data_IF_260467667153
#
_entry.id   IF_260467667153
#
_cell.length_a   1.000
_cell.length_b   1.000
_cell.length_c   1.000
_cell.angle_alpha   90.00
_cell.angle_beta   90.00
_cell.angle_gamma   90.00
#
_symmetry.space_group_name_H-M   'P 1'
#
loop_
_entity.id
_entity.type
_entity.pdbx_description
1 polymer ?
#
# COMPACT_ATOMS: atom_id res chain seq x y z
N UNK A 1 29.25 -15.56 13.62
CA UNK A 1 29.30 -15.54 15.43
C UNK A 1 30.42 -16.12 15.53
N UNK A 2 30.64 -17.64 15.22
CA UNK A 2 31.89 -18.39 15.18
C UNK A 2 33.06 -18.06 15.09
N UNK A 3 33.26 -17.35 13.61
CA UNK A 3 34.38 -17.18 12.86
C UNK A 3 35.27 -16.14 13.73
N UNK A 4 33.93 -14.95 14.43
CA UNK A 4 34.78 -14.25 14.80
C UNK A 4 35.55 -14.48 16.09
N UNK A 5 34.80 -15.36 16.90
CA UNK A 5 34.95 -15.84 17.89
C UNK A 5 36.24 -16.55 17.83
N UNK A 6 36.51 -17.13 16.78
CA UNK A 6 37.83 -18.45 16.67
C UNK A 6 38.96 -16.49 16.31
N UNK A 7 38.64 -16.14 15.36
CA UNK A 7 39.64 -15.02 14.95
C UNK A 7 40.22 -14.01 16.44
N UNK A 8 39.32 -13.37 17.19
CA UNK A 8 39.21 -12.98 18.83
C UNK A 8 40.72 -14.09 19.43
N UNK A 9 40.24 -14.96 19.38
CA UNK A 9 40.87 -16.21 20.46
C UNK A 9 42.23 -16.32 19.91
N UNK A 10 42.43 -16.47 18.58
CA UNK A 10 43.80 -16.65 17.49
C UNK A 10 44.49 -15.53 17.79
N UNK A 11 43.88 -14.38 17.72
CA UNK A 11 44.58 -13.25 18.48
C UNK A 11 45.22 -12.78 19.37
N UNK A 12 44.63 -13.57 20.40
CA UNK A 12 45.06 -13.73 21.92
C UNK A 12 44.16 -12.09 22.86
N UNK A 13 42.84 -12.31 22.19
CA UNK A 13 41.95 -10.91 22.40
C UNK A 13 41.03 -10.88 23.20
N UNK A 14 41.45 -11.75 24.43
CA UNK A 14 40.33 -12.37 25.19
C UNK A 14 39.46 -11.77 25.64
N UNK A 15 39.26 -10.69 26.05
CA UNK A 15 38.64 -9.85 26.36
C UNK A 15 37.39 -9.46 25.30
N UNK A 16 37.63 -9.64 23.99
CA UNK A 16 36.78 -9.34 22.70
C UNK A 16 35.85 -10.47 22.68
N UNK A 17 36.72 -11.74 22.80
CA UNK A 17 35.86 -12.84 22.73
C UNK A 17 35.56 -13.35 23.95
N UNK A 18 35.65 -12.90 25.22
CA UNK A 18 34.61 -12.74 26.29
C UNK A 18 33.28 -11.67 26.11
N UNK A 19 33.69 -10.55 25.41
CA UNK A 19 32.70 -9.58 25.42
C UNK A 19 31.38 -9.94 24.14
N UNK A 20 31.94 -10.98 23.16
CA UNK A 20 31.07 -11.41 22.47
C UNK A 20 30.43 -12.52 22.72
N UNK A 21 30.81 -13.58 23.78
CA UNK A 21 30.15 -14.67 24.51
C UNK A 21 29.31 -14.32 24.96
N UNK A 22 29.51 -12.70 25.84
CA UNK A 22 28.03 -11.99 26.57
C UNK A 22 27.06 -11.81 26.19
N UNK A 23 27.37 -10.85 25.14
CA UNK A 23 26.20 -10.29 24.16
C UNK A 23 25.77 -11.66 23.54
N UNK A 24 26.42 -12.51 22.65
CA UNK A 24 25.42 -13.75 22.50
C UNK A 24 24.95 -14.28 23.42
N UNK A 25 25.03 -14.67 24.38
CA UNK A 25 24.08 -15.17 25.53
C UNK A 25 22.86 -14.10 26.06
N UNK A 26 23.41 -12.73 26.05
CA UNK A 26 22.24 -11.75 26.55
C UNK A 26 21.32 -12.09 25.51
N UNK A 27 21.63 -12.00 23.82
CA UNK A 27 20.98 -12.00 22.84
C UNK A 27 19.40 -13.41 22.87
N UNK A 28 20.43 -14.45 22.94
CA UNK A 28 19.99 -15.58 23.46
C UNK A 28 19.07 -15.92 24.27
N UNK A 29 19.21 -15.76 25.10
CA UNK A 29 18.11 -15.15 27.00
C UNK A 29 17.54 -14.01 26.69
N UNK A 30 17.24 -13.10 25.69
CA UNK A 30 16.38 -11.83 25.50
C UNK A 30 14.76 -12.79 26.02
N UNK A 31 14.10 -12.46 27.01
CA UNK A 31 12.73 -12.33 26.77
C UNK A 31 11.94 -11.80 25.91
N UNK A 32 10.89 -12.54 25.07
CA UNK A 32 10.24 -11.83 24.26
C UNK A 32 9.38 -12.24 24.57
N UNK A 33 8.48 -11.50 24.91
CA UNK A 33 6.99 -11.51 25.35
C UNK A 33 5.48 -12.07 23.92
N UNK A 34 5.19 -13.01 23.99
CA UNK A 34 4.38 -13.36 23.24
C UNK A 34 2.78 -13.26 23.40
N UNK A 35 2.18 -12.53 22.90
CA UNK A 35 0.51 -12.36 23.24
C UNK A 35 -0.03 -13.16 21.98
N UNK A 36 -0.67 -14.21 22.56
CA UNK A 36 -1.30 -15.11 21.37
C UNK A 36 -3.54 -14.59 21.80
N UNK A 37 -3.12 -13.96 20.35
CA UNK A 37 -4.80 -13.72 20.03
C UNK A 37 -5.51 -15.03 19.87
N UNK A 38 -6.48 -15.79 20.02
CA UNK A 38 -7.54 -16.63 19.64
C UNK A 38 -8.78 -16.46 19.54
N UNK A 39 -9.14 -16.96 18.40
CA UNK A 39 -10.37 -17.36 18.51
C UNK A 39 -11.24 -15.14 18.16
N UNK A 40 -10.18 -14.42 17.76
CA UNK A 40 -11.10 -13.12 17.50
C UNK A 40 -11.08 -12.71 16.15
N UNK A 41 -11.97 -12.02 16.10
CA UNK A 41 -12.29 -10.88 14.73
C UNK A 41 -11.35 -10.17 14.21
N UNK A 42 -11.13 -10.00 12.70
CA UNK A 42 -10.03 -9.00 12.25
C UNK A 42 -10.01 -7.80 12.81
N UNK A 43 -11.14 -7.52 13.67
CA UNK A 43 -11.17 -5.49 13.54
C UNK A 43 -10.71 -5.74 15.19
N UNK A 44 -10.86 -7.13 15.96
CA UNK A 44 -10.60 -7.11 17.24
C UNK A 44 -8.89 -7.52 16.92
N UNK A 45 -8.41 -7.79 16.36
CA UNK A 45 -7.05 -7.57 16.13
C UNK A 45 -6.56 -6.11 15.75
N UNK A 46 -7.00 -5.71 15.06
CA UNK A 46 -6.22 -4.40 14.50
C UNK A 46 -6.62 -3.49 15.61
N UNK A 47 -7.32 -3.55 16.29
CA UNK A 47 -7.61 -2.56 18.35
C UNK A 47 -6.35 -3.06 18.99
N UNK A 48 -6.48 -4.14 18.94
CA UNK A 48 -5.14 -5.08 19.66
C UNK A 48 -3.93 -4.33 19.22
N UNK A 49 -3.66 -4.38 18.10
CA UNK A 49 -2.40 -4.47 17.72
C UNK A 49 -2.12 -2.66 17.65
N UNK A 50 -3.15 -1.75 17.31
CA UNK A 50 -3.50 -0.56 17.32
C UNK A 50 -2.78 0.17 18.97
N UNK A 51 -2.95 -0.96 19.93
CA UNK A 51 -2.99 -0.34 21.50
C UNK A 51 -1.82 -1.19 21.73
N UNK A 52 -0.89 -2.01 21.44
CA UNK A 52 0.03 -2.49 21.96
C UNK A 52 1.39 -1.67 21.30
N UNK A 53 0.89 -1.00 20.05
CA UNK A 53 1.75 -0.05 18.78
C UNK A 53 1.98 0.95 19.75
N UNK A 54 1.50 1.55 20.79
CA UNK A 54 1.91 2.60 21.71
C UNK A 54 3.25 2.90 22.07
N UNK A 55 3.83 1.72 22.62
CA UNK A 55 4.99 1.45 23.10
C UNK A 55 6.37 1.17 22.13
N UNK A 56 6.86 2.06 21.65
CA UNK A 56 7.90 1.55 20.72
C UNK A 56 8.24 2.09 19.38
N UNK A 57 8.88 1.79 18.26
CA UNK A 57 8.33 2.03 17.05
C UNK A 57 7.13 1.64 16.77
N UNK A 58 6.19 2.51 16.30
CA UNK A 58 5.06 2.19 15.43
C UNK A 58 5.16 1.10 13.86
N UNK A 59 4.36 -0.19 14.22
CA UNK A 59 4.63 -0.77 13.19
C UNK A 59 3.29 -0.05 11.95
N UNK A 60 3.46 -0.36 11.05
CA UNK A 60 2.13 0.01 10.06
C UNK A 60 0.88 -0.75 9.65
N UNK A 61 0.28 -0.51 9.41
CA UNK A 61 -0.71 -1.77 8.36
C UNK A 61 -0.13 -2.38 7.44
N UNK A 62 1.07 -2.15 7.05
CA UNK A 62 1.20 -2.85 5.43
C UNK A 62 2.89 -3.21 6.88
N UNK A 63 3.18 -3.28 7.03
CA UNK A 63 3.91 -4.48 8.40
C UNK A 63 3.56 -5.64 8.61
N UNK A 64 2.08 -5.27 8.53
CA UNK A 64 1.54 -6.60 9.57
C UNK A 64 1.08 -7.55 7.94
N UNK A 65 0.57 -6.88 6.50
CA UNK A 65 0.71 -7.27 5.51
C UNK A 65 1.80 -8.22 5.20
N UNK A 66 2.98 -7.37 5.09
CA UNK A 66 4.02 -7.54 4.54
C UNK A 66 4.17 -9.16 5.64
N UNK A 67 4.43 -9.06 6.57
CA UNK A 67 4.20 -10.13 7.76
C UNK A 67 3.24 -11.35 7.39
N UNK A 68 2.42 -11.09 7.12
CA UNK A 68 1.13 -12.32 6.72
C UNK A 68 1.50 -12.87 5.38
N UNK A 69 1.30 -11.80 4.06
CA UNK A 69 2.18 -13.13 2.94
C UNK A 69 3.18 -12.82 2.39
N UNK A 70 4.19 -12.81 3.72
CA UNK A 70 5.83 -13.48 3.50
C UNK A 70 5.99 -14.57 3.40
N UNK A 71 6.82 -15.25 2.51
CA UNK A 71 7.04 -16.76 2.68
C UNK A 71 8.64 -16.63 1.70
N UNK A 72 9.34 -17.85 1.47
CA UNK A 72 11.33 -17.48 1.13
C UNK A 72 10.96 -17.00 -0.39
N UNK A 73 9.79 -17.13 -1.40
CA UNK A 73 10.28 -17.15 -2.81
C UNK A 73 8.47 -15.79 -2.64
N UNK A 74 8.45 -15.02 -2.14
CA UNK A 74 7.53 -13.75 -2.19
C UNK A 74 7.81 -13.06 -1.20
N UNK A 75 8.52 -12.02 -1.33
CA UNK A 75 8.59 -10.49 -0.16
C UNK A 75 7.77 -9.51 -0.97
N UNK A 76 6.76 -9.17 -0.34
CA UNK A 76 5.90 -7.89 -0.87
C UNK A 76 6.89 -6.56 -0.94
N UNK A 77 7.75 -6.44 0.15
CA UNK A 77 8.44 -5.56 0.36
C UNK A 77 9.35 -5.23 -0.66
N UNK A 78 9.79 -6.43 -1.54
CA UNK A 78 11.35 -6.20 -2.45
C UNK A 78 10.48 -6.36 -3.80
N UNK A 79 9.30 -6.76 -3.87
CA UNK A 79 8.79 -6.76 -4.75
C UNK A 79 8.17 -4.96 -5.18
N UNK A 80 8.11 -4.38 -4.22
CA UNK A 80 6.96 -3.32 -4.29
C UNK A 80 8.56 -2.45 -4.64
N UNK A 81 10.06 -2.74 -3.83
CA UNK A 81 11.16 -1.90 -4.32
C UNK A 81 11.28 -1.88 -5.76
N UNK A 82 11.27 -3.32 -5.88
CA UNK A 82 11.48 -3.95 -7.69
C UNK A 82 10.98 -2.94 -8.61
N UNK A 83 9.86 -2.91 -8.54
CA UNK A 83 8.42 -1.94 -9.02
C UNK A 83 8.50 -0.53 -9.01
N UNK A 84 9.28 0.07 -7.76
CA UNK A 84 9.54 1.56 -8.04
C UNK A 84 10.97 1.71 -8.72
N UNK A 85 11.76 0.61 -8.54
CA UNK A 85 12.85 0.84 -9.31
C UNK A 85 13.08 0.97 -10.68
N UNK A 86 11.84 0.56 -11.72
CA UNK A 86 11.53 0.30 -12.93
C UNK A 86 12.12 2.05 -13.32
N UNK A 87 12.53 2.12 -14.30
CA UNK A 87 12.89 2.98 -15.47
C UNK A 87 11.71 4.32 -15.04
N UNK A 88 10.99 3.91 -15.56
CA UNK A 88 9.29 4.79 -16.39
C UNK A 88 8.87 4.96 -14.81
N UNK A 89 8.78 4.22 -13.76
CA UNK A 89 7.81 4.22 -12.24
C UNK A 89 8.65 5.15 -11.80
N UNK A 90 10.32 5.23 -11.58
CA UNK A 90 11.26 6.10 -10.85
C UNK A 90 11.00 7.63 -11.56
N UNK A 91 10.94 7.77 -12.66
CA UNK A 91 11.13 8.96 -13.65
C UNK A 91 9.14 9.39 -12.94
N UNK A 92 8.27 9.08 -12.37
CA UNK A 92 7.00 9.37 -11.79
C UNK A 92 6.71 9.76 -10.49
N UNK A 93 7.90 8.77 -10.12
CA UNK A 93 7.92 9.12 -8.35
C UNK A 93 7.57 7.81 -7.76
N UNK A 94 8.29 7.60 -6.60
CA UNK A 94 7.82 6.71 -5.69
C UNK A 94 6.41 6.64 -5.51
N UNK A 95 5.90 5.07 -5.80
CA UNK A 95 4.62 4.74 -4.77
C UNK A 95 4.52 3.99 -3.78
N UNK A 96 3.45 4.87 -3.47
CA UNK A 96 3.67 4.27 -1.91
C UNK A 96 3.43 2.69 -1.85
N UNK A 97 3.76 2.03 -0.38
CA UNK A 97 3.43 0.18 -0.34
C UNK A 97 1.99 0.43 0.13
N UNK A 98 0.92 1.77 0.77
CA UNK A 98 -0.25 1.23 0.43
C UNK A 98 -0.96 1.18 0.09
N UNK A 99 -0.66 1.84 -1.30
CA UNK A 99 -1.27 1.46 -2.98
C UNK A 99 -1.07 0.30 -3.36
N UNK A 100 -0.24 -0.71 -3.07
CA UNK A 100 -0.41 -1.83 -3.34
C UNK A 100 -1.06 -3.04 -2.39
N UNK A 101 -1.10 -2.70 -0.78
CA UNK A 101 -1.64 -3.04 -0.20
C UNK A 101 -3.31 -3.19 -0.20
N UNK A 102 -4.01 -2.17 -0.85
CA UNK A 102 -5.18 -1.48 -1.12
C UNK A 102 -5.56 -2.32 -2.94
N UNK A 103 -4.61 -1.87 -3.66
CA UNK A 103 -4.90 -2.65 -4.97
C UNK A 103 -4.65 -4.26 -4.64
N UNK A 104 -3.70 -5.04 -3.96
CA UNK A 104 -4.26 -6.41 -3.87
C UNK A 104 -5.38 -6.41 -3.05
N UNK A 105 -5.77 -5.67 -2.15
CA UNK A 105 -7.03 -5.94 -1.36
C UNK A 105 -8.34 -6.00 -2.14
N UNK A 106 -8.16 -4.78 -2.96
CA UNK A 106 -9.20 -4.51 -4.20
C UNK A 106 -9.34 -5.62 -4.78
N UNK A 107 -8.11 -6.53 -5.49
CA UNK A 107 -8.04 -7.53 -6.76
C UNK A 107 -8.91 -8.35 -6.26
N UNK A 108 -8.51 -8.87 -5.01
CA UNK A 108 -8.72 -10.09 -4.46
C UNK A 108 -10.35 -10.10 -3.80
N UNK A 109 -10.61 -9.24 -3.23
CA UNK A 109 -12.34 -9.25 -2.75
C UNK A 109 -12.91 -7.97 -3.19
N UNK A 110 -12.65 -7.01 -4.10
CA UNK A 110 -13.63 -6.07 -4.23
C UNK A 110 -13.69 -4.79 -3.01
N UNK A 111 -12.61 -4.74 -1.95
CA UNK A 111 -12.84 -4.22 -1.11
C UNK A 111 -11.76 -4.16 -0.24
N UNK A 112 -10.85 -2.56 0.41
CA UNK A 112 -9.73 -2.35 0.93
C UNK A 112 -9.48 -1.42 2.16
N UNK A 113 -10.77 -1.63 2.99
CA UNK A 113 -10.65 -1.51 4.48
C UNK A 113 -9.69 -2.52 4.84
N UNK A 114 -8.84 -2.04 6.00
CA UNK A 114 -8.10 -2.48 7.10
C UNK A 114 -8.45 -3.52 7.12
N UNK A 115 -9.72 -4.76 6.91
CA UNK A 115 -9.66 -5.85 7.46
C UNK A 115 -9.40 -6.92 6.09
N UNK A 116 -9.70 -6.23 5.04
CA UNK A 116 -9.80 -7.25 3.76
C UNK A 116 -8.09 -7.06 3.70
N UNK A 117 -7.39 -6.13 4.09
CA UNK A 117 -6.11 -5.83 3.96
C UNK A 117 -5.10 -7.01 4.58
N UNK A 118 -5.41 -6.80 6.01
CA UNK A 118 -5.39 -7.88 6.93
C UNK A 118 -5.23 -9.61 6.53
N UNK A 119 -6.84 -9.74 5.90
CA UNK A 119 -7.04 -10.90 4.87
C UNK A 119 -6.24 -11.91 4.29
N UNK A 120 -5.27 -10.69 3.54
CA UNK A 120 -4.31 -10.90 2.28
C UNK A 120 -4.07 -12.46 3.12
N UNK A 121 -3.73 -13.01 1.46
CA UNK A 121 -2.69 -14.85 1.88
C UNK A 121 -1.62 -14.11 0.88
N UNK A 122 -0.86 -14.93 1.23
CA UNK A 122 0.21 -15.00 0.27
C UNK A 122 0.16 -15.55 -0.90
N UNK A 123 -0.73 -17.10 -1.06
CA UNK A 123 -1.08 -17.42 -2.55
C UNK A 123 -1.88 -16.76 -3.29
N UNK A 124 -3.08 -16.21 -2.70
CA UNK A 124 -3.60 -14.92 -3.28
C UNK A 124 -3.35 -14.21 -3.99
N UNK A 125 -2.44 -12.97 -2.85
CA UNK A 125 -1.27 -12.10 -3.70
C UNK A 125 -0.78 -12.51 -4.56
N UNK A 126 0.11 -13.55 -4.35
CA UNK A 126 1.19 -14.31 -5.75
C UNK A 126 -0.03 -14.12 -7.24
N UNK A 127 -0.88 -15.01 -6.65
CA UNK A 127 -1.89 -15.74 -7.93
C UNK A 127 -2.03 -13.74 -8.93
N UNK A 128 -2.11 -12.46 -8.25
CA UNK A 128 -2.47 -11.53 -8.59
C UNK A 128 -1.62 -10.91 -8.98
N UNK A 129 -0.25 -10.70 -7.90
CA UNK A 129 0.65 -9.74 -8.51
C UNK A 129 1.11 -9.01 -9.50
N UNK A 130 1.42 -10.56 -10.51
CA UNK A 130 1.96 -9.85 -12.01
C UNK A 130 1.04 -8.59 -12.44
N UNK A 131 -0.22 -9.11 -12.59
CA UNK A 131 -1.48 -8.46 -13.38
C UNK A 131 -1.49 -6.99 -12.37
N UNK A 132 -1.69 -6.83 -10.77
CA UNK A 132 -1.86 -5.77 -10.38
C UNK A 132 -0.70 -5.31 -10.71
N UNK A 133 0.48 -5.06 -10.54
CA UNK A 133 1.86 -4.59 -11.83
C UNK A 133 1.20 -3.72 -12.79
N UNK A 134 1.11 -4.62 -13.29
CA UNK A 134 0.59 -3.73 -14.63
C UNK A 134 -0.38 -3.37 -14.62
N UNK A 135 -1.78 -3.37 -13.75
CA UNK A 135 -3.26 -2.49 -13.97
C UNK A 135 -2.47 -0.96 -13.01
N UNK A 136 -1.76 -1.43 -12.33
CA UNK A 136 -0.87 0.03 -11.74
C UNK A 136 0.26 0.90 -12.96
N UNK A 137 0.97 -0.23 -13.46
CA UNK A 137 1.70 0.82 -14.80
C UNK A 137 0.86 1.50 -15.99
N UNK A 138 -0.38 0.64 -15.87
CA UNK A 138 -1.49 1.51 -16.89
C UNK A 138 -2.00 2.82 -16.44
N UNK A 139 -2.35 2.83 -14.97
CA UNK A 139 -2.73 3.48 -14.91
C UNK A 139 -1.97 4.73 -14.83
N UNK A 140 -0.61 4.54 -14.10
CA UNK A 140 0.61 5.75 -14.31
C UNK A 140 0.29 6.36 -15.72
N UNK A 141 0.43 5.38 -16.25
CA UNK A 141 0.28 5.74 -18.16
C UNK A 141 -0.61 6.32 -18.32
N UNK A 142 -2.24 5.73 -18.27
CA UNK A 142 -3.16 6.89 -18.15
C UNK A 142 -3.35 8.64 -17.72
N UNK A 143 -2.88 8.25 -16.28
CA UNK A 143 -2.98 9.86 -15.39
C UNK A 143 -1.75 10.46 -16.42
N UNK A 144 -0.55 10.07 -16.55
CA UNK A 144 0.61 10.97 -17.75
C UNK A 144 -0.37 11.30 -18.94
N UNK A 145 -1.06 11.05 -20.23
CA UNK A 145 -1.41 11.11 -21.20
C UNK A 145 -2.84 11.72 -20.89
N UNK A 146 -3.48 11.35 -20.21
CA UNK A 146 -4.92 11.74 -20.14
C UNK A 146 -5.05 13.32 -19.32
N UNK A 147 -4.25 13.50 -17.92
CA UNK A 147 -4.21 14.63 -17.45
C UNK A 147 -2.89 15.45 -17.26
N UNK A 148 -2.39 15.10 -17.74
CA UNK A 148 -0.64 15.60 -18.08
C UNK A 148 0.20 15.51 -16.61
N UNK A 149 -0.25 15.02 -16.04
CA UNK A 149 0.51 14.79 -14.79
C UNK A 149 1.96 13.64 -14.40
N UNK A 150 3.13 14.69 -14.48
CA UNK A 150 4.40 13.96 -14.87
C UNK A 150 5.19 13.21 -13.97
N UNK A 151 4.17 13.97 -12.84
CA UNK A 151 5.22 13.08 -11.30
C UNK A 151 3.70 12.74 -10.00
N UNK A 152 4.42 12.15 -9.22
CA UNK A 152 3.66 11.28 -8.23
C UNK A 152 3.18 12.51 -7.28
N UNK A 153 4.05 13.45 -7.00
CA UNK A 153 3.79 14.46 -5.64
C UNK A 153 3.03 15.65 -5.93
N UNK A 154 2.34 15.30 -7.69
CA UNK A 154 1.06 16.57 -8.23
C UNK A 154 0.12 16.25 -7.60
N UNK A 155 0.20 14.47 -7.43
CA UNK A 155 -1.26 14.10 -6.98
C UNK A 155 -1.36 14.25 -5.46
N UNK A 156 -2.53 14.93 -4.85
CA UNK A 156 -2.89 15.05 -3.65
C UNK A 156 -3.19 13.76 -2.82
N UNK A 157 -3.70 12.47 -3.30
CA UNK A 157 -4.07 11.26 -2.97
C UNK A 157 -3.45 10.05 -3.40
N UNK A 158 -2.19 9.48 -3.26
CA UNK A 158 -1.91 8.46 -3.68
C UNK A 158 -2.63 7.51 -4.08
N UNK A 159 -4.26 7.38 -3.19
CA UNK A 159 -5.42 6.50 -2.62
C UNK A 159 -6.15 6.65 -4.13
N UNK A 160 -5.94 7.41 -5.03
CA UNK A 160 -6.31 7.20 -6.35
C UNK A 160 -5.68 6.06 -7.53
N UNK A 161 -4.62 6.01 -7.22
CA UNK A 161 -3.68 4.54 -7.84
C UNK A 161 -4.90 3.68 -7.63
N UNK A 162 -4.81 3.16 -6.06
CA UNK A 162 -5.86 1.69 -6.01
C UNK A 162 -7.27 1.59 -6.92
N UNK A 163 -7.76 2.95 -6.69
CA UNK A 163 -8.91 2.87 -7.83
C UNK A 163 -9.25 2.98 -9.42
N UNK A 164 -8.21 3.09 -9.64
CA UNK A 164 -7.98 3.61 -11.42
C UNK A 164 -7.31 2.32 -11.49
N UNK A 165 -6.15 1.85 -10.82
CA UNK A 165 -5.75 0.34 -11.12
C UNK A 165 -6.63 -0.61 -11.11
N UNK A 166 -8.21 -0.64 -10.11
CA UNK A 166 -8.74 -2.03 -10.31
C UNK A 166 -9.82 -1.54 -11.36
N UNK A 167 -9.90 -0.31 -11.85
CA UNK A 167 -10.89 -0.53 -13.48
C UNK A 167 -9.83 -1.58 -14.13
N UNK A 168 -8.42 -1.23 -14.45
CA UNK A 168 -7.49 -1.75 -15.58
C UNK A 168 -8.04 -3.03 -14.85
N UNK A 169 -7.91 -3.79 -13.66
CA UNK A 169 -7.21 -5.00 -13.20
C UNK A 169 -8.78 -5.68 -13.81
N UNK A 170 -10.02 -4.86 -13.41
CA UNK A 170 -11.21 -5.82 -13.55
C UNK A 170 -11.83 -5.72 -15.17
N UNK A 171 -11.76 -4.62 -15.80
CA UNK A 171 -11.92 -4.78 -17.14
C UNK A 171 -11.09 -5.45 -18.36
N UNK A 172 -10.24 -5.57 -17.70
CA UNK A 172 -8.64 -6.40 -18.63
C UNK A 172 -8.55 -5.94 -19.86
N UNK A 173 -8.79 -4.12 -19.67
CA UNK A 173 -8.23 -3.44 -20.50
C UNK A 173 -6.74 -2.75 -20.93
N UNK A 174 -6.65 -2.49 -22.09
CA UNK A 174 -5.20 -1.94 -21.52
C UNK A 174 -5.34 -0.17 -21.60
N UNK A 175 -6.60 0.22 -22.01
CA UNK A 175 -7.00 1.73 -21.69
C UNK A 175 -8.16 1.50 -21.16
N UNK A 176 -8.66 2.52 -21.00
CA UNK A 176 -10.00 3.39 -20.52
C UNK A 176 -10.86 3.00 -21.61
N UNK A 177 -12.33 2.82 -21.53
CA UNK A 177 -12.80 2.37 -22.65
C UNK A 177 -13.56 4.08 -22.93
N UNK A 178 -13.39 4.49 -24.57
CA UNK A 178 -14.52 5.60 -24.34
C UNK A 178 -15.67 5.96 -23.87
N UNK A 179 -16.76 5.11 -23.79
CA UNK A 179 -17.68 5.25 -23.06
C UNK A 179 -17.61 6.23 -21.22
N UNK A 180 -16.92 5.12 -21.14
CA UNK A 180 -16.31 5.59 -19.45
C UNK A 180 -15.50 6.59 -19.54
N UNK A 181 -14.73 7.00 -20.32
CA UNK A 181 -13.70 8.03 -20.36
C UNK A 181 -14.67 9.35 -19.47
N UNK A 182 -14.98 9.93 -20.27
CA UNK A 182 -15.74 10.97 -18.94
C UNK A 182 -15.75 10.78 -17.85
N UNK A 183 -16.71 10.12 -17.49
CA UNK A 183 -16.78 9.49 -16.09
C UNK A 183 -15.91 9.37 -15.02
N UNK A 184 -14.83 8.91 -15.78
CA UNK A 184 -13.34 8.75 -14.98
C UNK A 184 -13.01 10.18 -14.67
N UNK A 185 -12.57 10.42 -16.17
CA UNK A 185 -11.76 11.66 -15.64
C UNK A 185 -12.33 13.17 -15.18
N UNK A 186 -13.89 13.19 -14.73
CA UNK A 186 -14.68 14.01 -14.04
C UNK A 186 -14.63 13.27 -12.64
N UNK A 187 -14.43 12.06 -11.76
CA UNK A 187 -14.20 11.55 -11.07
C UNK A 187 -13.12 12.22 -10.36
N UNK A 188 -11.81 11.91 -11.28
CA UNK A 188 -10.35 11.90 -10.86
C UNK A 188 -10.36 13.46 -11.03
N UNK A 189 -10.76 14.39 -11.22
CA UNK A 189 -10.45 15.85 -11.31
C UNK A 189 -11.24 16.25 -9.95
N UNK A 190 -12.82 15.75 -9.63
CA UNK A 190 -13.27 15.66 -8.37
C UNK A 190 -12.72 15.41 -6.90
N UNK A 191 -11.89 14.04 -7.00
CA UNK A 191 -11.19 13.47 -5.87
C UNK A 191 -10.14 14.53 -5.76
N UNK A 192 -9.14 14.97 -6.70
CA UNK A 192 -8.08 15.94 -6.80
C UNK A 192 -7.98 16.98 -5.98
N UNK A 193 -9.59 17.75 -6.64
CA UNK A 193 -9.91 19.32 -6.09
C UNK A 193 -10.45 19.57 -4.44
N UNK A 194 -11.68 17.93 -4.54
CA UNK A 194 -12.12 18.14 -3.27
C UNK A 194 -10.95 17.58 -1.89
N UNK A 195 -11.76 17.48 -0.65
CA UNK A 195 -10.72 17.06 0.57
C UNK A 195 -11.47 15.36 0.62
N UNK A 196 -11.74 14.98 -0.67
CA UNK A 196 -12.13 13.39 -0.40
C UNK A 196 -11.39 12.34 0.62
N UNK A 197 -10.59 12.53 0.37
CA UNK A 197 -9.86 11.28 0.95
C UNK A 197 -8.59 11.68 2.05
N UNK A 198 -9.16 13.27 2.47
CA UNK A 198 -8.84 13.73 3.52
C UNK A 198 -8.87 12.83 5.62
N UNK A 199 -10.31 12.27 5.09
CA UNK A 199 -10.97 11.17 6.77
C UNK A 199 -11.74 10.30 5.90
N UNK A 200 -12.15 9.42 6.12
CA UNK A 200 -12.56 8.08 6.33
C UNK A 200 -12.15 7.44 4.93
N UNK A 201 -10.53 7.71 4.63
CA UNK A 201 -10.64 7.41 3.20
C UNK A 201 -10.93 5.63 2.38
N UNK A 202 -10.59 5.18 3.36
CA UNK A 202 -11.01 3.51 3.18
C UNK A 202 -12.24 3.17 3.15
N UNK A 203 -12.83 3.77 3.65
CA UNK A 203 -14.81 4.03 2.88
C UNK A 203 -14.82 4.32 2.07
N UNK A 204 -14.38 5.51 1.65
CA UNK A 204 -14.41 6.34 1.00
C UNK A 204 -14.11 5.60 -0.43
N UNK A 205 -12.90 5.07 -0.56
CA UNK A 205 -11.94 4.08 -1.57
C UNK A 205 -13.16 2.89 -2.19
N UNK A 206 -13.87 2.01 -1.21
CA UNK A 206 -15.00 1.26 -1.09
C UNK A 206 -15.85 1.41 -2.23
N UNK A 207 -16.36 2.82 -1.98
CA UNK A 207 -17.49 3.60 -2.44
C UNK A 207 -17.16 3.57 -4.07
N UNK A 208 -16.34 4.11 -3.73
CA UNK A 208 -15.74 4.36 -5.18
C UNK A 208 -15.21 3.60 -6.04
N UNK A 209 -14.26 2.18 -5.74
CA UNK A 209 -14.34 0.89 -6.31
C UNK A 209 -15.53 0.13 -6.65
N UNK A 210 -16.86 0.24 -5.74
CA UNK A 210 -17.88 -0.34 -6.03
C UNK A 210 -18.36 0.44 -7.63
N UNK A 211 -18.40 2.03 -7.56
CA UNK A 211 -18.70 2.54 -8.58
C UNK A 211 -17.75 2.37 -10.20
N UNK A 212 -16.38 2.52 -9.73
CA UNK A 212 -15.88 1.67 -11.07
C UNK A 212 -16.46 0.07 -11.40
N UNK A 213 -17.15 -0.51 -10.68
CA UNK A 213 -17.46 -2.10 -10.98
C UNK A 213 -19.01 -1.59 -11.80
N UNK A 214 -19.66 -0.92 -11.26
CA UNK A 214 -21.23 -0.76 -11.90
C UNK A 214 -20.81 -0.13 -12.87
N UNK A 215 -19.80 0.62 -13.23
CA UNK A 215 -19.25 1.42 -14.48
C UNK A 215 -19.43 0.83 -15.67
N UNK A 216 -18.31 -0.35 -15.28
CA UNK A 216 -18.26 -1.83 -15.89
C UNK A 216 -19.22 -2.56 -16.88
N UNK A 217 -19.75 -2.47 -15.36
CA UNK A 217 -21.25 -3.84 -15.91
C UNK A 217 -22.14 -2.65 -16.41
N UNK A 218 -21.77 -1.56 -16.84
CA UNK A 218 -22.86 -1.19 -17.53
C UNK A 218 -24.07 -0.05 -16.44
N UNK A 219 -23.97 -0.15 -15.42
CA UNK A 219 -24.50 0.09 -14.03
C UNK A 219 -24.68 1.42 -13.85
N UNK A 220 -24.02 2.25 -14.17
CA UNK A 220 -22.88 3.62 -13.86
C UNK A 220 -24.26 4.34 -12.26
N UNK A 221 -24.71 4.46 -11.34
CA UNK A 221 -25.09 5.41 -11.24
C UNK A 221 -24.23 6.59 -11.08
N UNK A 222 -25.24 8.41 -11.50
CA UNK A 222 -24.02 9.50 -11.43
C UNK A 222 -23.90 9.83 -10.11
N UNK A 223 -22.31 9.84 -9.93
CA UNK A 223 -22.24 10.59 -9.13
C UNK A 223 -21.63 12.06 -8.83
N UNK A 224 -22.54 12.62 -8.22
CA UNK A 224 -22.43 13.55 -8.43
C UNK A 224 -21.76 14.44 -6.87
N UNK A 225 -20.25 14.62 -6.92
CA UNK A 225 -19.89 15.13 -5.71
C UNK A 225 -19.91 16.97 -5.70
N UNK A 226 -20.37 17.57 -5.09
CA UNK A 226 -20.12 18.75 -4.92
C UNK A 226 -19.14 19.36 -4.31
N UNK A 227 -17.84 19.90 -5.51
CA UNK A 227 -16.97 20.14 -5.24
C UNK A 227 -17.23 21.84 -4.58
N UNK A 228 -17.13 22.01 -3.43
CA UNK A 228 -16.90 23.44 -2.65
C UNK A 228 -15.35 23.95 -2.73
N UNK A 229 -14.92 24.42 -3.97
CA UNK A 229 -13.14 24.93 -3.80
C UNK A 229 -13.77 26.58 -3.50
N UNK A 230 -13.23 27.13 -2.34
CA UNK A 230 -12.65 28.37 -2.16
C UNK A 230 -11.48 28.84 -2.66
N UNK A 231 -11.14 29.97 -2.49
CA UNK A 231 -9.55 30.51 -2.85
C UNK A 231 -8.62 29.93 -1.52
N UNK A 232 -9.57 29.88 -0.52
CA UNK A 232 -7.92 29.15 0.83
C UNK A 232 -8.19 28.05 0.39
N UNK A 233 -8.87 27.19 -0.16
CA UNK A 233 -8.63 25.69 -0.38
C UNK A 233 -7.40 25.21 -1.35
N UNK A 234 -7.59 26.12 -2.48
CA UNK A 234 -6.46 26.41 -3.52
C UNK A 234 -5.05 26.96 -2.62
N UNK A 235 -5.22 27.69 -2.24
CA UNK A 235 -3.95 28.46 -1.43
C UNK A 235 -3.26 26.86 -0.57
N UNK A 236 -3.78 26.42 0.48
CA UNK A 236 -3.77 25.16 1.15
C UNK A 236 -3.00 24.31 0.66
N UNK A 237 -3.75 23.96 -0.80
CA UNK A 237 -2.65 22.50 -1.68
C UNK A 237 -1.68 23.20 -2.08
N UNK A 238 -1.50 24.56 -2.31
CA UNK A 238 0.13 24.88 -2.45
C UNK A 238 1.33 25.34 -1.66
N UNK A 239 0.74 24.83 -0.11
CA UNK A 239 1.21 25.11 1.13
C UNK A 239 1.87 23.73 1.55
N UNK A 240 1.45 22.25 1.36
CA UNK A 240 1.68 21.10 1.61
C UNK A 240 2.94 20.34 0.54
N UNK A 241 3.66 20.95 -0.02
CA UNK A 241 4.76 20.67 -0.76
C UNK A 241 5.84 21.30 -0.33
#
# INVERSE_FOLDING_TARGET
YSALLVEYASKGEAEKAAALIDCKTKFDNYPISIIRSMNMSLDEVVTIFERINQGGKRLSLFDLVHASVWSDDFDLRDEINEFNNEASIKIFGKVDQEVFTQSLALNISGDCVKAHQLALKNEDCKAVWKETKESIRLTIDFIKKQFGVQNISIIPYQNIIPILQYYFFISKTKGIMPEHKQMISDWFWTVTFSTRYSSSTLTKMKDDAKWISDIIDGSPAPRVFTVKLGLEDLKRIRMQH
#
